data_IF_038207537456
#
_entry.id   IF_038207537456
#
_cell.length_a   1.000
_cell.length_b   1.000
_cell.length_c   1.000
_cell.angle_alpha   90.00
_cell.angle_beta   90.00
_cell.angle_gamma   90.00
#
_symmetry.space_group_name_H-M   'P 1'
#
loop_
_entity.id
_entity.type
_entity.pdbx_description
1 polymer ?
#
# COMPACT_ATOMS: atom_id res chain seq x y z
N UNK A 1 -9.87 -4.58 8.74
CA UNK A 1 -10.32 -3.87 7.04
C UNK A 1 -11.93 -3.88 7.29
N UNK A 2 -12.28 -5.08 7.42
CA UNK A 2 -13.91 -5.11 7.68
C UNK A 2 -14.91 -4.35 8.57
N UNK A 3 -13.70 -4.12 10.07
CA UNK A 3 -14.18 -3.34 11.29
C UNK A 3 -14.02 -2.29 11.17
N UNK A 4 -12.83 -1.60 9.88
CA UNK A 4 -12.47 -0.43 10.19
C UNK A 4 -11.18 0.39 11.04
N UNK A 5 -11.25 -1.23 11.52
CA UNK A 5 -9.57 -0.13 12.25
C UNK A 5 -8.63 -0.18 11.21
N UNK A 6 -8.07 0.61 11.47
CA UNK A 6 -6.34 1.07 10.83
C UNK A 6 -6.04 1.74 11.78
N UNK A 7 -5.66 1.22 13.15
CA UNK A 7 -4.96 1.63 14.17
C UNK A 7 -3.53 0.86 13.90
N UNK A 8 -2.13 1.21 13.82
CA UNK A 8 -1.17 0.36 12.81
C UNK A 8 -0.95 -0.85 14.05
N UNK A 9 -0.75 -1.70 13.06
CA UNK A 9 -0.14 -3.22 13.60
C UNK A 9 0.94 -3.40 12.91
N UNK A 10 0.90 -2.73 11.61
CA UNK A 10 2.59 -2.27 10.95
C UNK A 10 2.00 -1.10 9.99
N UNK A 11 2.80 -0.11 10.33
CA UNK A 11 2.76 0.94 9.32
C UNK A 11 2.93 1.12 7.53
N UNK A 12 2.37 1.82 7.11
CA UNK A 12 2.36 2.01 5.63
C UNK A 12 3.74 2.31 5.43
N UNK A 13 5.07 3.07 6.15
CA UNK A 13 6.09 3.08 6.20
C UNK A 13 6.70 2.31 6.03
N UNK A 14 6.62 1.07 7.11
CA UNK A 14 7.69 -0.04 6.96
C UNK A 14 7.46 -1.12 5.05
N UNK A 15 6.57 -1.24 5.17
CA UNK A 15 5.96 -1.82 3.85
C UNK A 15 6.55 -0.89 2.88
N UNK A 16 6.39 0.33 2.98
CA UNK A 16 6.75 1.08 1.68
C UNK A 16 8.53 1.01 1.34
N UNK A 17 8.95 0.74 2.79
CA UNK A 17 10.39 1.20 2.54
C UNK A 17 11.11 -0.52 1.94
N UNK A 18 10.26 -1.65 2.13
CA UNK A 18 10.80 -3.01 2.60
C UNK A 18 10.48 -3.26 0.85
N UNK A 19 9.11 -2.53 0.30
CA UNK A 19 8.95 -2.84 -0.84
C UNK A 19 10.10 -1.87 -2.36
N UNK A 20 10.40 -1.07 -1.97
CA UNK A 20 11.06 -0.16 -2.15
C UNK A 20 12.78 -0.55 -2.63
N UNK A 21 13.34 -1.59 -1.12
CA UNK A 21 14.11 -2.55 -1.13
C UNK A 21 14.39 -3.34 -2.39
N UNK A 22 12.80 -4.07 -2.01
CA UNK A 22 12.78 -5.31 -3.19
C UNK A 22 12.77 -4.82 -4.51
N UNK A 23 12.23 -3.58 -5.06
CA UNK A 23 12.61 -3.22 -6.57
C UNK A 23 13.54 -2.93 -6.87
N UNK A 24 14.48 -1.88 -6.11
CA UNK A 24 16.17 -1.90 -6.05
C UNK A 24 16.73 -3.08 -6.49
N UNK A 25 16.54 -4.03 -5.32
CA UNK A 25 17.36 -5.63 -5.78
C UNK A 25 16.97 -6.36 -7.16
N UNK A 26 15.13 -6.27 -7.26
CA UNK A 26 15.06 -7.03 -8.48
C UNK A 26 15.42 -6.41 -9.55
N UNK A 27 15.57 -4.89 -10.05
CA UNK A 27 16.52 -4.14 -10.58
C UNK A 27 17.98 -4.39 -11.18
N UNK A 28 18.84 -4.41 -10.07
CA UNK A 28 20.34 -4.93 -10.11
C UNK A 28 20.49 -6.07 -10.86
N UNK A 29 19.49 -7.70 -10.23
CA UNK A 29 19.60 -8.76 -10.79
C UNK A 29 18.83 -8.75 -12.42
N UNK A 30 18.25 -7.74 -12.97
CA UNK A 30 17.68 -7.58 -13.74
C UNK A 30 16.13 -8.71 -13.71
N UNK A 31 15.55 -8.32 -12.84
CA UNK A 31 14.14 -9.39 -12.14
C UNK A 31 13.26 -8.78 -12.51
N UNK A 32 11.99 -8.82 -13.18
CA UNK A 32 10.72 -8.13 -12.95
C UNK A 32 10.09 -8.59 -12.48
N UNK A 33 9.78 -7.65 -11.76
CA UNK A 33 8.51 -7.46 -10.41
C UNK A 33 7.57 -6.89 -10.65
N UNK A 34 5.93 -6.91 -11.97
CA UNK A 34 5.26 -6.05 -12.22
C UNK A 34 4.31 -5.76 -11.21
N UNK A 35 3.84 -7.02 -10.23
CA UNK A 35 2.73 -7.00 -8.90
C UNK A 35 3.93 -5.90 -7.92
N UNK A 36 4.80 -6.02 -7.41
CA UNK A 36 5.63 -5.13 -6.19
C UNK A 36 5.40 -3.94 -6.65
N UNK A 37 6.12 -3.33 -8.11
CA UNK A 37 5.99 -1.95 -9.01
C UNK A 37 4.58 -1.27 -8.37
N UNK A 38 3.34 -2.21 -9.37
CA UNK A 38 1.66 -1.78 -8.87
C UNK A 38 1.46 -1.17 -7.24
N UNK A 39 2.38 -2.58 -6.20
CA UNK A 39 2.43 -2.17 -4.69
C UNK A 39 2.83 -0.77 -4.34
N UNK A 40 4.43 -0.77 -5.04
CA UNK A 40 5.04 0.85 -4.56
C UNK A 40 4.11 2.20 -4.85
N UNK A 41 3.14 1.82 -6.75
CA UNK A 41 2.52 3.17 -6.50
C UNK A 41 1.19 3.33 -5.37
N UNK A 42 0.76 1.87 -5.49
CA UNK A 42 -0.46 2.07 -4.05
C UNK A 42 0.21 3.09 -3.08
N UNK A 43 1.22 2.13 -2.26
CA UNK A 43 1.90 3.22 -1.25
C UNK A 43 2.25 4.20 -1.58
N UNK A 44 2.67 4.78 -2.67
CA UNK A 44 3.04 6.42 -3.57
C UNK A 44 1.69 7.37 -2.86
N UNK A 45 0.21 6.50 -3.91
CA UNK A 45 -0.99 7.06 -3.78
C UNK A 45 -1.13 7.17 -1.91
N UNK A 46 -1.24 6.15 -0.93
CA UNK A 46 -1.66 6.42 0.42
C UNK A 46 -1.24 7.54 0.92
N UNK A 47 0.47 7.24 0.59
CA UNK A 47 1.11 8.70 1.43
C UNK A 47 0.44 9.75 0.92
N UNK A 48 0.38 10.39 -0.44
CA UNK A 48 0.06 11.23 -0.80
C UNK A 48 -1.57 11.74 -0.41
N UNK A 49 -2.67 11.01 0.25
CA UNK A 49 -3.72 10.85 1.58
C UNK A 49 -3.18 11.23 3.20
N UNK A 50 -1.76 11.48 3.36
CA UNK A 50 -1.27 11.49 4.38
C UNK A 50 -1.32 10.52 5.35
N UNK A 51 -1.43 9.38 4.80
CA UNK A 51 -1.27 7.88 5.72
C UNK A 51 -0.63 7.63 5.77
N UNK A 52 0.91 7.64 5.95
CA UNK A 52 1.71 6.91 6.11
C UNK A 52 2.23 6.40 7.39
N UNK A 53 1.52 6.90 8.32
CA UNK A 53 1.10 6.17 9.67
C UNK A 53 0.01 4.93 10.18
N UNK A 54 -0.51 5.33 8.90
CA UNK A 54 -1.86 4.41 8.85
C UNK A 54 -1.30 2.90 8.35
N UNK A 55 -1.97 1.73 9.15
CA UNK A 55 -2.05 0.16 8.72
C UNK A 55 -1.84 -0.28 7.13
N UNK A 56 -0.82 -0.63 7.16
CA UNK A 56 -0.60 -1.14 5.86
C UNK A 56 -2.18 -1.75 5.18
N UNK A 57 -3.54 -2.23 5.82
CA UNK A 57 -4.81 -2.44 5.42
C UNK A 57 -5.07 -1.29 4.96
N UNK A 58 -4.67 -0.14 5.16
CA UNK A 58 -5.55 1.15 4.87
C UNK A 58 -5.10 1.22 2.86
N UNK A 59 -4.76 0.56 1.71
CA UNK A 59 -4.45 0.18 1.02
C UNK A 59 -6.04 0.00 0.61
N UNK A 60 -6.92 -0.73 0.86
CA UNK A 60 -8.43 -0.60 0.71
C UNK A 60 -8.66 0.83 0.41
N UNK A 61 -8.89 1.95 1.28
CA UNK A 61 -8.90 3.21 1.13
C UNK A 61 -8.71 4.16 0.07
N UNK A 62 -7.49 3.28 -0.76
CA UNK A 62 -6.82 4.16 -1.80
C UNK A 62 -7.46 3.30 -3.50
N UNK A 63 -8.46 2.13 -2.52
CA UNK A 63 -9.09 1.69 -3.77
C UNK A 63 -10.15 1.86 -3.84
N UNK A 64 -10.91 2.25 -2.50
CA UNK A 64 -12.37 2.81 -2.42
C UNK A 64 -12.40 4.19 -2.74
N UNK A 65 -11.14 5.13 -2.75
CA UNK A 65 -10.96 6.45 -3.51
C UNK A 65 -10.77 6.12 -5.13
N UNK A 66 -10.13 4.95 -5.56
CA UNK A 66 -10.10 4.89 -7.32
C UNK A 66 -11.72 4.41 -7.62
N UNK A 67 -12.30 3.26 -6.94
CA UNK A 67 -13.47 3.06 -7.30
C UNK A 67 -14.76 3.30 -6.98
N UNK A 68 -14.88 5.06 -6.38
CA UNK A 68 -15.52 5.72 -5.80
C UNK A 68 -16.77 4.84 -5.20
N UNK A 69 -16.23 3.78 -4.11
CA UNK A 69 -16.98 2.57 -4.02
C UNK A 69 -16.25 2.34 -2.26
N UNK A 70 -17.20 2.33 -1.10
CA UNK A 70 -16.49 2.04 0.03
C UNK A 70 -16.61 0.42 0.85
N UNK A 71 -16.33 -0.21 0.41
CA UNK A 71 -16.41 -1.58 0.77
C UNK A 71 -16.83 -1.80 2.37
N UNK A 72 -17.83 -2.29 2.54
CA UNK A 72 -18.67 -2.13 3.78
C UNK A 72 -19.32 -3.96 3.95
N UNK A 73 -19.17 -4.66 5.02
CA UNK A 73 -19.87 -5.83 5.22
C UNK A 73 -21.44 -6.00 4.96
N UNK A 74 -21.58 -6.90 3.99
CA UNK A 74 -23.19 -6.23 3.73
C UNK A 74 -23.84 -7.77 4.71
#
# INVERSE_FOLDING_TARGET
MLDRNFKPGGKVFSHKKDTEIALSVANELGIYLPATALLSHLWNAIVAQGGIEWDHSSIVKVLELMSNTEVRPG
#
